data_IF_212235712050
#
_entry.id   IF_212235712050
#
_cell.length_a   1.000
_cell.length_b   1.000
_cell.length_c   1.000
_cell.angle_alpha   90.00
_cell.angle_beta   90.00
_cell.angle_gamma   90.00
#
_symmetry.space_group_name_H-M   'P 1'
#
loop_
_entity.id
_entity.type
_entity.pdbx_description
1 polymer ?
#
# COMPACT_ATOMS: atom_id res chain seq x y z
N UNK A 1 -9.59 17.77 -1.51
CA UNK A 1 -8.72 17.29 -0.24
C UNK A 1 -7.67 17.74 -0.57
N UNK A 2 -6.72 18.72 -0.28
CA UNK A 2 -5.79 18.93 -0.54
C UNK A 2 -4.18 17.91 0.92
N UNK A 3 -3.01 18.20 0.56
CA UNK A 3 -1.94 17.45 0.98
C UNK A 3 -2.09 17.92 2.72
N UNK A 4 -2.50 18.99 2.48
CA UNK A 4 -2.84 20.08 4.22
C UNK A 4 -3.86 19.21 4.93
N UNK A 5 -5.14 19.32 3.77
CA UNK A 5 -6.32 18.67 4.46
C UNK A 5 -5.66 17.30 5.26
N UNK A 6 -4.87 16.21 4.66
CA UNK A 6 -5.01 15.38 5.10
C UNK A 6 -3.64 15.13 6.33
N UNK A 7 -2.87 16.09 6.35
CA UNK A 7 -1.34 15.96 7.61
C UNK A 7 -2.24 16.65 9.06
N UNK A 8 -3.44 17.17 8.61
CA UNK A 8 -4.32 18.18 9.66
C UNK A 8 -5.25 17.03 10.33
N UNK A 9 -5.51 15.77 9.45
CA UNK A 9 -6.61 15.06 9.97
C UNK A 9 -5.88 13.82 10.04
N UNK A 10 -4.21 13.52 10.13
CA UNK A 10 -3.70 12.45 10.62
C UNK A 10 -2.92 13.49 12.12
N UNK A 11 -2.84 14.24 12.02
CA UNK A 11 -2.29 15.09 13.68
C UNK A 11 -3.02 14.74 14.56
N UNK A 12 -4.66 15.46 14.29
CA UNK A 12 -5.85 14.71 15.20
C UNK A 12 -5.74 13.46 15.47
N UNK A 13 -5.53 12.62 14.18
CA UNK A 13 -5.66 11.16 14.62
C UNK A 13 -4.55 10.68 16.00
N UNK A 14 -2.89 11.16 15.53
CA UNK A 14 -2.12 11.02 16.52
C UNK A 14 -2.58 11.74 18.16
N UNK A 15 -3.04 13.23 18.00
CA UNK A 15 -3.30 13.44 19.16
C UNK A 15 -4.95 12.74 19.95
N UNK A 16 -5.53 11.97 19.23
CA UNK A 16 -6.36 11.22 19.70
C UNK A 16 -5.86 9.49 20.50
N UNK A 17 -5.17 9.13 19.93
CA UNK A 17 -4.30 8.06 20.22
C UNK A 17 -2.70 8.38 21.43
N UNK A 18 -2.88 9.97 21.73
CA UNK A 18 -1.90 9.95 22.48
C UNK A 18 -0.44 10.31 22.63
N UNK A 19 -0.51 10.14 20.75
CA UNK A 19 1.11 10.35 20.64
C UNK A 19 1.60 11.63 20.35
N UNK A 20 2.86 11.91 20.71
CA UNK A 20 3.55 13.21 20.54
C UNK A 20 3.74 13.56 19.09
N UNK A 21 3.41 14.68 18.42
CA UNK A 21 3.52 15.34 17.51
C UNK A 21 4.96 15.49 17.25
N UNK A 22 5.65 15.45 15.95
CA UNK A 22 6.93 15.90 15.47
C UNK A 22 6.45 17.09 14.68
N UNK A 23 7.51 17.66 16.35
CA UNK A 23 7.47 18.90 15.93
C UNK A 23 8.70 19.41 15.09
N UNK A 24 9.81 18.98 14.97
CA UNK A 24 11.28 19.37 14.57
C UNK A 24 11.32 17.94 12.62
N UNK A 25 10.21 18.19 12.72
CA UNK A 25 10.44 16.86 11.06
C UNK A 25 11.48 18.40 10.78
N UNK A 26 12.43 17.82 10.10
CA UNK A 26 13.11 18.90 9.16
C UNK A 26 12.74 19.05 7.70
N UNK A 27 13.01 20.49 7.23
CA UNK A 27 11.84 20.90 5.92
C UNK A 27 12.64 20.41 4.66
N UNK A 28 12.31 19.29 3.93
CA UNK A 28 12.54 18.59 3.00
C UNK A 28 11.51 19.28 1.87
N UNK A 29 12.07 20.00 1.03
CA UNK A 29 11.22 20.86 0.37
C UNK A 29 10.17 19.79 -0.54
N UNK A 30 9.31 20.35 -1.25
CA UNK A 30 8.55 19.34 -1.67
C UNK A 30 9.13 18.74 -3.41
N UNK A 31 9.92 19.06 -3.52
CA UNK A 31 10.48 18.44 -4.70
C UNK A 31 11.66 17.48 -4.44
N UNK A 32 12.36 17.47 -3.68
CA UNK A 32 13.41 16.11 -2.90
C UNK A 32 12.38 15.14 -2.62
N UNK A 33 10.91 15.47 -2.13
CA UNK A 33 10.14 14.40 -1.30
C UNK A 33 9.52 13.69 -2.35
N UNK A 34 8.90 14.42 -3.46
CA UNK A 34 8.48 13.96 -4.90
C UNK A 34 9.93 12.91 -5.25
N UNK A 35 10.73 13.56 -5.58
CA UNK A 35 11.51 12.80 -6.58
C UNK A 35 11.97 11.57 -5.50
N UNK A 36 11.92 11.48 -4.41
CA UNK A 36 12.51 9.85 -3.68
C UNK A 36 11.17 9.58 -3.27
N UNK A 37 9.76 9.89 -3.59
CA UNK A 37 8.60 9.22 -3.51
C UNK A 37 8.57 8.53 -4.81
N UNK A 38 9.03 8.94 -6.10
CA UNK A 38 8.95 8.64 -7.81
C UNK A 38 10.30 6.95 -7.36
N UNK A 39 11.14 7.52 -6.54
CA UNK A 39 12.63 6.38 -6.53
C UNK A 39 11.94 5.51 -6.21
N UNK A 40 11.74 5.13 -4.78
CA UNK A 40 10.98 4.33 -3.88
C UNK A 40 9.69 3.27 -4.88
N UNK A 41 9.16 4.72 -5.40
CA UNK A 41 8.01 3.49 -6.06
C UNK A 41 8.30 3.02 -7.15
N UNK A 42 9.48 3.37 -8.03
CA UNK A 42 10.20 2.54 -9.15
C UNK A 42 10.42 1.23 -8.69
N UNK A 43 11.25 0.98 -7.57
CA UNK A 43 11.76 0.02 -6.72
C UNK A 43 10.44 -1.17 -6.55
N UNK A 44 9.67 -0.30 -5.81
CA UNK A 44 8.79 -1.25 -5.16
C UNK A 44 7.62 -1.73 -6.32
N UNK A 45 7.48 -1.18 -7.46
CA UNK A 45 6.25 -1.40 -8.67
C UNK A 45 6.99 -2.48 -9.32
N UNK A 46 8.42 -2.42 -9.41
CA UNK A 46 9.02 -4.08 -10.14
C UNK A 46 8.74 -5.21 -9.18
N UNK A 47 8.91 -5.17 -7.72
CA UNK A 47 8.44 -6.20 -7.03
C UNK A 47 6.60 -6.38 -6.80
N UNK A 48 6.29 -5.80 -6.94
CA UNK A 48 4.44 -5.59 -6.83
C UNK A 48 4.47 -6.43 -8.31
N UNK A 49 4.96 -6.29 -9.50
CA UNK A 49 4.54 -6.48 -10.93
C UNK A 49 5.05 -8.30 -11.10
N UNK A 50 6.08 -8.45 -10.04
CA UNK A 50 6.32 -9.87 -10.29
C UNK A 50 5.36 -10.71 -9.45
N UNK A 51 5.33 -10.60 -8.18
CA UNK A 51 3.84 -10.94 -6.77
C UNK A 51 2.93 -10.83 -7.39
N UNK A 52 2.52 -9.81 -8.49
CA UNK A 52 1.04 -9.95 -9.04
C UNK A 52 0.14 -11.09 -9.53
N UNK A 53 -0.35 -11.94 -8.66
CA UNK A 53 -1.41 -12.62 -9.54
C UNK A 53 -2.74 -12.21 -9.65
N UNK A 54 -3.12 -11.94 -10.76
CA UNK A 54 -4.44 -11.38 -11.05
C UNK A 54 -5.43 -12.13 -10.25
N UNK A 55 -6.35 -11.53 -9.86
CA UNK A 55 -7.70 -12.56 -9.66
C UNK A 55 -8.19 -12.94 -10.48
N UNK A 56 -8.17 -12.89 -11.87
CA UNK A 56 -8.74 -13.49 -12.83
C UNK A 56 -7.57 -14.91 -13.13
N UNK A 57 -6.42 -15.11 -12.88
CA UNK A 57 -5.71 -16.35 -13.01
C UNK A 57 -5.57 -17.09 -11.79
N UNK A 58 -6.44 -16.53 -10.65
CA UNK A 58 -6.42 -17.21 -9.48
C UNK A 58 -7.78 -17.96 -9.92
N UNK A 59 -9.05 -17.38 -10.27
CA UNK A 59 -10.45 -18.15 -10.54
C UNK A 59 -9.79 -19.20 -11.62
N UNK A 60 -9.28 -18.83 -12.80
CA UNK A 60 -8.59 -19.49 -14.32
C UNK A 60 -8.44 -21.21 -13.29
N UNK A 61 -7.05 -20.68 -12.79
CA UNK A 61 -6.44 -21.51 -11.75
C UNK A 61 -7.32 -23.09 -10.83
N UNK A 62 -8.50 -22.19 -10.35
CA UNK A 62 -9.26 -22.54 -9.54
C UNK A 62 -10.18 -23.07 -10.46
N UNK A 63 -10.92 -22.85 -11.27
CA UNK A 63 -11.26 -23.75 -12.34
C UNK A 63 -11.31 -24.97 -13.12
N UNK A 64 -9.45 -24.54 -13.17
CA UNK A 64 -8.72 -25.91 -13.62
C UNK A 64 -8.38 -27.04 -13.13
N UNK A 65 -8.56 -26.74 -12.00
CA UNK A 65 -8.20 -27.94 -10.42
C UNK A 65 -9.47 -28.96 -10.91
N UNK A 66 -9.05 -30.13 -11.33
CA UNK A 66 -10.21 -31.35 -10.99
C UNK A 66 -11.06 -31.51 -10.01
N UNK A 67 -12.15 -31.21 -9.87
CA UNK A 67 -12.68 -31.28 -8.46
C UNK A 67 -12.32 -32.58 -8.22
N UNK A 68 -11.69 -32.67 -6.84
CA UNK A 68 -11.31 -33.84 -6.58
C UNK A 68 -13.08 -34.65 -5.80
N UNK A 69 -12.76 -35.86 -6.39
CA UNK A 69 -14.31 -36.80 -5.89
C UNK A 69 -14.05 -36.72 -4.92
N UNK A 70 -15.27 -35.84 -4.21
CA UNK A 70 -15.63 -36.58 -3.32
C UNK A 70 -15.71 -38.13 -2.83
N UNK A 71 -15.00 -38.73 -2.04
CA UNK A 71 -14.86 -40.08 -1.85
C UNK A 71 -16.27 -40.61 -1.14
N UNK A 72 -17.38 -41.08 -1.40
CA UNK A 72 -18.70 -41.45 -1.36
C UNK A 72 -18.27 -42.08 0.35
N UNK A 73 -18.62 -41.74 1.35
CA UNK A 73 -19.63 -42.52 2.78
C UNK A 73 -20.46 -42.44 2.22
#
# INVERSE_FOLDING_TARGET
>A
MTMEDWAQQLDKLLELDKRIILQNAGTITAKIAKEHAKTEFEKYRIIQDKLFESDFDKEVKALKKPRRKKSDD
#
